data_IF_350621415427
#
_entry.id   IF_350621415427
#
_cell.length_a   1.000
_cell.length_b   1.000
_cell.length_c   1.000
_cell.angle_alpha   90.00
_cell.angle_beta   90.00
_cell.angle_gamma   90.00
#
_symmetry.space_group_name_H-M   'P 1'
#
loop_
_entity.id
_entity.type
_entity.pdbx_description
1 polymer ?
#
# COMPACT_ATOMS: atom_id res chain seq x y z
N UNK A 1 10.40 -3.51 7.44
CA UNK A 1 9.03 -2.72 7.99
C UNK A 1 9.50 -2.51 9.08
N UNK A 2 8.41 -0.71 9.30
CA UNK A 2 8.85 -0.52 10.48
C UNK A 2 7.26 -0.63 11.42
N UNK A 3 7.52 -1.01 12.89
CA UNK A 3 6.32 -1.54 13.47
C UNK A 3 6.52 -0.65 14.96
N UNK A 4 7.20 0.33 15.00
CA UNK A 4 7.24 1.08 16.47
C UNK A 4 7.41 2.37 16.36
N UNK A 5 7.49 3.18 17.14
CA UNK A 5 7.10 4.55 17.09
C UNK A 5 8.89 4.78 17.18
N UNK A 6 9.62 4.76 17.81
CA UNK A 6 11.40 4.71 18.12
C UNK A 6 11.53 4.71 16.42
N UNK A 7 11.27 3.42 15.44
CA UNK A 7 11.80 2.88 14.86
C UNK A 7 11.40 3.94 13.58
N UNK A 8 10.06 4.46 13.50
CA UNK A 8 9.75 5.46 12.77
C UNK A 8 10.18 6.71 12.95
N UNK A 9 10.59 7.38 14.11
CA UNK A 9 11.35 8.89 14.57
C UNK A 9 12.59 8.47 13.47
N UNK A 10 13.36 7.45 13.87
CA UNK A 10 14.54 7.44 13.17
C UNK A 10 14.72 7.51 11.54
N UNK A 11 13.25 6.87 10.72
CA UNK A 11 13.56 7.07 9.46
C UNK A 11 13.02 8.27 9.36
N UNK A 12 11.96 8.92 9.74
CA UNK A 12 11.47 10.60 10.03
C UNK A 12 12.44 11.48 9.95
N UNK A 13 13.62 11.14 10.84
CA UNK A 13 14.79 11.89 10.89
C UNK A 13 15.70 11.99 9.92
N UNK A 14 15.34 10.92 8.97
CA UNK A 14 16.47 10.85 7.28
C UNK A 14 16.05 11.01 6.15
N UNK A 15 14.77 12.09 6.50
CA UNK A 15 13.72 12.80 5.47
C UNK A 15 12.91 11.78 4.65
N UNK A 16 12.79 11.13 5.35
CA UNK A 16 11.52 9.69 4.81
C UNK A 16 10.48 10.39 4.58
N UNK A 17 9.96 10.68 3.81
CA UNK A 17 8.25 11.52 3.20
C UNK A 17 6.85 10.78 3.85
N UNK A 18 7.26 9.34 3.86
CA UNK A 18 6.12 8.54 4.40
C UNK A 18 6.95 7.55 5.11
N UNK A 19 5.62 6.76 6.07
CA UNK A 19 6.22 5.91 6.73
C UNK A 19 4.92 4.30 6.61
N UNK A 20 5.71 3.38 6.21
CA UNK A 20 4.38 1.94 6.13
C UNK A 20 4.66 1.20 6.58
N UNK A 21 4.18 0.78 7.67
CA UNK A 21 3.85 -0.09 8.68
C UNK A 21 2.97 -1.39 8.29
N UNK A 22 3.64 -2.94 8.51
CA UNK A 22 2.61 -3.95 8.53
C UNK A 22 1.30 -4.37 9.46
N UNK A 23 1.03 -3.28 10.47
CA UNK A 23 0.60 -3.43 11.53
C UNK A 23 0.02 -1.81 12.02
N UNK A 24 -1.00 -1.69 12.60
CA UNK A 24 -1.77 -0.25 13.13
C UNK A 24 -0.80 -0.66 14.46
N UNK A 25 0.07 0.52 14.67
CA UNK A 25 0.33 1.26 15.65
C UNK A 25 0.29 2.81 16.42
N UNK A 26 -0.37 2.59 17.27
CA UNK A 26 -1.09 4.11 17.94
C UNK A 26 -0.10 5.04 18.26
N UNK A 27 1.05 4.82 18.37
CA UNK A 27 2.67 5.45 19.22
C UNK A 27 2.81 5.92 17.70
N UNK A 28 2.88 5.12 16.68
CA UNK A 28 3.45 5.81 15.14
C UNK A 28 2.51 6.65 14.78
N UNK A 29 1.43 6.93 14.91
CA UNK A 29 0.42 8.07 14.60
C UNK A 29 0.75 9.36 15.41
N UNK A 30 0.95 9.05 16.56
CA UNK A 30 0.97 10.48 17.13
C UNK A 30 2.29 11.42 17.14
N UNK A 31 3.70 9.83 16.86
CA UNK A 31 4.67 11.02 16.41
C UNK A 31 4.81 11.20 15.03
N UNK A 32 4.05 10.75 13.75
CA UNK A 32 4.12 11.06 12.17
C UNK A 32 3.38 11.96 12.02
N UNK A 33 2.34 12.34 12.72
CA UNK A 33 1.65 13.41 12.73
C UNK A 33 1.68 14.39 12.82
N UNK A 34 2.34 14.69 14.75
CA UNK A 34 2.61 15.87 14.71
C UNK A 34 3.68 16.35 13.87
N UNK A 35 4.77 15.45 12.82
CA UNK A 35 5.59 15.82 12.41
C UNK A 35 5.12 16.09 10.75
N UNK A 36 3.48 16.19 10.16
CA UNK A 36 3.28 16.23 9.04
C UNK A 36 4.09 15.66 8.04
N UNK A 37 4.63 13.61 8.76
CA UNK A 37 4.86 12.73 7.91
C UNK A 37 3.63 12.08 7.33
N UNK A 38 3.81 11.94 6.03
CA UNK A 38 1.93 10.49 5.51
C UNK A 38 2.87 9.05 6.26
N UNK A 39 1.52 8.41 7.24
CA UNK A 39 1.69 7.31 7.70
C UNK A 39 0.56 6.48 6.85
N UNK A 40 0.91 5.35 6.60
CA UNK A 40 0.09 4.11 5.80
C UNK A 40 0.43 3.09 7.01
N UNK A 41 -0.42 2.94 8.12
CA UNK A 41 -0.83 1.52 8.64
C UNK A 41 -1.26 0.59 8.00
N UNK A 42 -0.84 -0.72 8.48
CA UNK A 42 -1.47 -2.34 7.69
C UNK A 42 -2.43 -2.76 8.91
N UNK A 43 -3.88 -2.76 8.04
CA UNK A 43 -5.04 -2.90 8.82
C UNK A 43 -5.66 -4.61 8.32
N UNK A 44 -6.06 -5.52 8.98
CA UNK A 44 -7.20 -6.90 8.61
C UNK A 44 -8.33 -6.35 8.64
N UNK A 45 -9.03 -5.50 9.32
CA UNK A 45 -10.27 -5.72 9.43
C UNK A 45 -11.01 -3.51 9.27
N UNK A 46 -11.99 -3.69 9.16
CA UNK A 46 -12.92 -2.78 9.31
C UNK A 46 -12.75 -1.80 10.43
N UNK A 47 -12.89 -2.36 11.74
CA UNK A 47 -12.32 -1.70 12.89
C UNK A 47 -11.29 -1.15 12.48
N UNK A 48 -10.03 -2.00 12.75
CA UNK A 48 -8.63 -1.31 12.15
C UNK A 48 -8.81 -0.06 11.57
N UNK A 49 -9.08 -0.23 9.86
CA UNK A 49 -9.42 0.97 9.45
C UNK A 49 -9.76 1.92 9.55
N UNK A 50 -11.08 1.81 10.17
CA UNK A 50 -12.06 3.23 11.05
C UNK A 50 -10.85 3.57 11.87
N UNK A 51 -10.37 2.77 12.92
CA UNK A 51 -9.34 3.32 14.01
C UNK A 51 -8.05 4.30 13.43
N UNK A 52 -7.52 2.96 12.10
CA UNK A 52 -6.68 4.66 11.37
C UNK A 52 -6.52 6.09 11.06
N UNK A 53 -8.23 5.31 10.06
CA UNK A 53 -8.30 6.99 9.81
C UNK A 53 -8.58 8.12 10.69
N UNK A 54 -9.81 7.63 12.07
CA UNK A 54 -9.44 8.27 13.20
C UNK A 54 -8.14 8.95 13.68
N UNK A 55 -7.53 8.31 13.63
CA UNK A 55 -5.95 8.59 14.05
C UNK A 55 -5.08 9.38 13.22
N UNK A 56 -5.81 9.80 11.63
CA UNK A 56 -5.42 10.84 10.74
C UNK A 56 -4.48 10.07 9.28
N UNK A 57 -4.78 8.49 9.24
CA UNK A 57 -4.44 7.73 8.08
C UNK A 57 -4.94 8.57 6.75
N UNK A 58 -4.30 9.29 6.08
CA UNK A 58 -5.40 9.36 4.59
C UNK A 58 -5.39 7.79 3.80
N UNK A 59 -4.36 7.42 3.89
CA UNK A 59 -3.93 6.08 2.80
C UNK A 59 -4.39 4.79 3.96
N UNK A 60 -4.78 3.12 3.99
CA UNK A 60 -4.69 2.67 4.94
C UNK A 60 -3.85 1.28 3.84
N UNK A 61 -3.38 0.61 4.90
CA UNK A 61 -2.41 -0.92 4.19
C UNK A 61 -3.27 -1.76 4.24
N UNK A 62 -3.66 -2.23 3.36
CA UNK A 62 -4.43 -3.82 3.65
C UNK A 62 -3.46 -4.88 3.39
N UNK A 63 -2.91 -5.62 4.55
CA UNK A 63 -1.77 -6.68 4.77
C UNK A 63 -2.15 -7.27 5.38
N UNK A 64 -1.70 -8.56 5.40
CA UNK A 64 -1.39 -9.67 4.12
C UNK A 64 -2.68 -9.13 2.83
N UNK A 65 -2.49 -8.84 1.93
CA UNK A 65 -3.64 -8.25 1.28
C UNK A 65 -4.31 -9.27 0.57
N UNK A 66 -3.90 -10.82 0.06
CA UNK A 66 -4.34 -12.02 -0.42
C UNK A 66 -5.25 -12.69 0.79
N UNK A 67 -4.66 -12.78 1.62
CA UNK A 67 -5.11 -13.54 2.76
C UNK A 67 -6.44 -12.77 3.70
N UNK A 68 -6.02 -11.46 3.69
CA UNK A 68 -7.47 -10.47 4.49
C UNK A 68 -8.74 -10.16 3.32
N UNK A 69 -8.52 -11.22 2.71
CA UNK A 69 -10.03 -11.61 1.35
C UNK A 69 -9.53 -11.03 0.39
N UNK A 70 -8.53 -10.27 -0.18
CA UNK A 70 -8.10 -9.88 -0.99
C UNK A 70 -8.80 -8.64 -1.97
N UNK A 71 -8.94 -9.02 -3.65
CA UNK A 71 -9.57 -7.53 -4.03
C UNK A 71 -11.30 -7.69 -3.62
N UNK A 72 -12.04 -9.19 -3.20
CA UNK A 72 -13.09 -8.51 -2.51
C UNK A 72 -12.98 -7.95 -1.75
N UNK A 73 -12.63 -7.91 -0.35
CA UNK A 73 -12.75 -7.16 0.80
C UNK A 73 -12.40 -6.06 0.70
N UNK A 74 -11.38 -5.52 -0.44
CA UNK A 74 -11.61 -4.13 -0.68
C UNK A 74 -12.80 -3.72 -1.32
N UNK A 75 -13.74 -4.23 -1.87
CA UNK A 75 -14.77 -3.82 -2.66
C UNK A 75 -16.00 -3.81 -1.50
N UNK A 76 -16.09 -4.82 -0.52
CA UNK A 76 -16.92 -4.98 0.19
C UNK A 76 -16.29 -3.73 1.53
N UNK A 77 -15.50 -3.54 2.03
CA UNK A 77 -15.34 -2.07 2.45
C UNK A 77 -15.39 -1.08 2.22
N UNK A 78 -15.26 -0.98 0.41
CA UNK A 78 -16.12 0.46 -0.10
C UNK A 78 -17.26 0.55 -0.20
N UNK A 79 -18.13 -0.07 -0.24
CA UNK A 79 -19.33 -0.39 -0.38
C UNK A 79 -19.98 0.83 1.15
N UNK A 80 -19.60 0.48 1.81
CA UNK A 80 -19.96 1.43 3.02
C UNK A 80 -18.50 2.71 3.66
N UNK A 81 -17.79 2.61 3.19
CA UNK A 81 -16.96 3.62 3.01
C UNK A 81 -16.04 3.67 2.57
N UNK A 82 -16.85 4.91 1.17
CA UNK A 82 -16.63 5.29 -0.17
C UNK A 82 -14.82 6.23 -0.53
N UNK A 83 -15.33 6.66 1.16
CA UNK A 83 -14.23 7.73 1.30
C UNK A 83 -12.43 7.32 1.46
N UNK A 84 -12.82 5.53 2.10
CA UNK A 84 -11.35 4.73 2.13
C UNK A 84 -10.66 4.85 1.57
N UNK A 85 -8.69 5.38 1.42
CA UNK A 85 -8.13 5.25 0.15
C UNK A 85 -7.27 4.14 0.58
N UNK A 86 -7.33 2.73 0.25
CA UNK A 86 -6.94 1.82 0.65
C UNK A 86 -5.63 0.94 -0.48
N UNK A 87 -5.02 1.01 -0.06
CA UNK A 87 -3.91 0.63 -0.41
C UNK A 87 -3.18 -1.53 0.22
N UNK A 88 -3.89 -2.07 -0.64
CA UNK A 88 -3.47 -3.73 -0.85
C UNK A 88 -1.80 -3.86 -0.65
N UNK A 89 -1.58 -4.67 -0.19
CA UNK A 89 0.36 -5.11 -0.26
C UNK A 89 0.09 -6.63 0.13
N UNK A 90 0.72 -7.29 -0.68
CA UNK A 90 1.45 -8.61 -0.17
C UNK A 90 -0.31 -9.59 -0.98
N UNK A 91 0.49 -10.03 -2.27
CA UNK A 91 -0.32 -10.71 -3.43
C UNK A 91 -1.07 -10.13 -4.23
N UNK A 92 -0.26 -8.75 -4.85
CA UNK A 92 -0.18 -7.77 -5.68
C UNK A 92 1.60 -8.68 -6.78
N UNK A 93 0.96 -8.87 -7.88
CA UNK A 93 1.89 -8.76 -8.56
C UNK A 93 1.76 -7.91 -9.91
N UNK A 94 2.64 -7.67 -10.53
CA UNK A 94 2.64 -6.83 -11.64
C UNK A 94 2.40 -7.64 -12.99
N UNK A 95 1.06 -8.39 -12.87
CA UNK A 95 0.57 -8.62 -14.54
C UNK A 95 -0.86 -8.34 -14.21
N UNK A 96 -1.30 -8.35 -15.63
CA UNK A 96 -2.80 -7.39 -16.04
C UNK A 96 -3.62 -8.34 -15.16
N UNK A 97 -3.68 -9.33 -15.25
CA UNK A 97 -4.82 -10.01 -14.61
C UNK A 97 -4.84 -9.50 -13.35
N UNK A 98 -3.73 -9.88 -12.44
CA UNK A 98 -3.53 -9.53 -10.98
C UNK A 98 -3.83 -8.26 -10.70
N UNK A 99 -3.48 -7.16 -11.02
CA UNK A 99 -3.67 -5.82 -11.07
C UNK A 99 -5.14 -5.22 -12.01
N UNK A 100 -5.53 -5.95 -12.80
CA UNK A 100 -7.22 -5.29 -12.82
C UNK A 100 -7.77 -5.83 -12.08
N UNK A 101 -8.13 -6.68 -11.24
CA UNK A 101 -8.81 -7.19 -10.41
C UNK A 101 -8.58 -5.88 -9.00
N UNK A 102 -7.25 -5.63 -8.69
CA UNK A 102 -7.17 -4.83 -7.13
C UNK A 102 -7.75 -3.40 -8.18
N UNK A 103 -7.53 -3.10 -8.82
CA UNK A 103 -8.17 -1.71 -9.71
C UNK A 103 -10.06 -1.76 -9.15
N UNK A 104 -10.20 -2.94 -10.08
CA UNK A 104 -11.73 -2.98 -10.39
C UNK A 104 -12.11 -2.86 -8.96
N UNK A 105 -12.06 -3.58 -7.95
CA UNK A 105 -11.88 -3.27 -6.42
C UNK A 105 -11.63 -2.04 -5.96
N UNK A 106 -11.57 -1.10 -6.93
CA UNK A 106 -11.98 0.43 -6.49
C UNK A 106 -10.28 0.93 -5.32
N UNK A 107 -9.27 0.13 -5.41
CA UNK A 107 -7.97 0.29 -4.77
C UNK A 107 -7.49 1.82 -5.40
N UNK A 108 -6.98 2.18 -4.05
CA UNK A 108 -6.57 3.81 -4.54
C UNK A 108 -5.15 3.59 -5.20
N UNK A 109 -4.12 2.86 -4.82
CA UNK A 109 -3.25 2.47 -5.16
C UNK A 109 -2.70 1.36 -4.67
N UNK A 110 -1.74 0.54 -5.44
CA UNK A 110 -1.15 -0.74 -4.80
C UNK A 110 0.28 -0.83 -4.66
N UNK A 111 0.55 -1.81 -3.65
CA UNK A 111 2.22 -1.96 -2.77
C UNK A 111 2.80 -2.88 -3.21
N UNK A 112 3.66 -3.46 -4.33
CA UNK A 112 4.09 -4.26 -4.87
C UNK A 112 5.67 -4.14 -3.93
N UNK A 113 5.88 -5.57 -3.77
CA UNK A 113 7.33 -5.71 -2.89
C UNK A 113 8.23 -6.89 -3.78
N UNK A 114 8.79 -7.79 -3.11
CA UNK A 114 9.61 -9.18 -4.36
C UNK A 114 8.91 -9.56 -5.55
N UNK A 115 7.81 -9.14 -5.92
CA UNK A 115 7.04 -9.32 -6.86
C UNK A 115 7.64 -8.66 -8.39
N UNK A 116 8.02 -7.25 -7.87
CA UNK A 116 8.38 -6.30 -8.72
C UNK A 116 9.83 -6.36 -8.46
N UNK A 117 10.28 -5.92 -7.28
CA UNK A 117 11.72 -6.31 -7.57
C UNK A 117 12.20 -7.60 -6.86
N UNK A 118 12.36 -8.71 -7.78
CA UNK A 118 13.30 -9.97 -7.20
C UNK A 118 14.52 -9.72 -7.21
N UNK A 119 14.31 -10.62 -5.41
CA UNK A 119 15.86 -10.41 -4.95
C UNK A 119 17.08 -11.14 -6.21
N UNK A 120 16.49 -12.39 -6.76
CA UNK A 120 17.79 -12.87 -7.75
C UNK A 120 18.13 -11.69 -8.42
N UNK A 121 17.55 -10.76 -9.33
CA UNK A 121 18.01 -9.76 -10.03
C UNK A 121 18.75 -8.61 -9.60
N UNK A 122 18.68 -8.36 -8.47
CA UNK A 122 19.12 -7.71 -7.48
C UNK A 122 20.82 -7.88 -7.08
N UNK A 123 20.63 -9.23 -6.49
CA UNK A 123 22.03 -10.30 -6.05
C UNK A 123 22.53 -10.58 -7.45
N UNK A 124 22.34 -10.46 -8.86
CA UNK A 124 22.78 -11.09 -10.05
C UNK A 124 23.49 -9.45 -10.32
N UNK A 125 23.05 -8.46 -9.87
CA UNK A 125 23.41 -7.04 -10.71
C UNK A 125 22.77 -6.94 -12.04
N UNK A 126 21.87 -7.50 -11.95
CA UNK A 126 20.92 -7.15 -13.51
C UNK A 126 19.80 -5.89 -13.58
N UNK A 127 20.05 -4.70 -13.35
CA UNK A 127 19.22 -3.56 -12.98
C UNK A 127 18.49 -3.10 -14.23
N UNK A 128 19.25 -3.56 -15.36
CA UNK A 128 18.75 -3.59 -16.60
C UNK A 128 16.85 -4.12 -16.73
N UNK A 129 17.01 -5.35 -16.46
CA UNK A 129 16.00 -6.35 -15.96
C UNK A 129 15.26 -5.57 -14.86
N UNK A 130 15.62 -5.15 -13.76
CA UNK A 130 14.28 -4.29 -12.77
C UNK A 130 14.01 -3.38 -13.23
N UNK A 131 14.90 -2.27 -14.01
CA UNK A 131 14.21 -1.37 -14.41
C UNK A 131 12.90 -1.29 -15.71
N UNK A 132 13.17 -2.60 -16.81
CA UNK A 132 12.19 -2.97 -17.62
C UNK A 132 11.09 -3.42 -16.63
N UNK A 133 11.19 -4.21 -16.03
CA UNK A 133 10.02 -4.46 -14.93
C UNK A 133 9.25 -3.65 -14.29
N UNK A 134 9.75 -2.35 -13.39
CA UNK A 134 9.17 -1.24 -13.01
C UNK A 134 8.34 -0.36 -14.52
N UNK A 135 9.42 -0.32 -15.23
CA UNK A 135 8.71 0.40 -16.66
C UNK A 135 7.41 -0.07 -17.15
N UNK A 136 7.58 -1.63 -16.94
CA UNK A 136 5.92 -2.13 -17.51
C UNK A 136 5.47 -1.97 -16.86
N UNK A 137 5.61 -2.46 -15.38
CA UNK A 137 4.35 -2.32 -14.23
C UNK A 137 3.58 -0.97 -14.15
N UNK A 138 4.54 0.35 -14.53
CA UNK A 138 4.17 1.80 -14.57
C UNK A 138 3.01 1.98 -15.27
N UNK A 139 3.39 1.59 -16.39
CA UNK A 139 2.63 1.41 -17.84
C UNK A 139 1.25 1.10 -18.07
N UNK A 140 1.76 -0.53 -17.48
CA UNK A 140 0.02 -1.39 -16.70
C UNK A 140 -0.80 -0.48 -15.94
N UNK A 141 0.05 0.09 -14.90
CA UNK A 141 -0.84 0.62 -14.13
C UNK A 141 -1.64 1.80 -14.67
N UNK A 142 -1.03 3.21 -15.13
CA UNK A 142 -1.02 3.89 -15.88
C UNK A 142 -2.73 3.49 -16.94
N UNK A 143 -2.25 2.45 -17.76
CA UNK A 143 -3.25 2.26 -18.82
C UNK A 143 -5.15 1.52 -17.62
N UNK A 144 -4.60 1.02 -16.24
CA UNK A 144 -5.66 0.28 -15.78
C UNK A 144 -6.28 1.58 -14.59
N UNK A 145 -5.39 2.55 -14.25
CA UNK A 145 -6.22 3.96 -13.74
C UNK A 145 -7.03 4.63 -14.74
N UNK A 146 -7.18 4.40 -15.95
CA UNK A 146 -7.86 5.21 -17.27
C UNK A 146 -9.29 4.16 -17.34
N UNK A 147 -9.05 3.04 -17.01
CA UNK A 147 -10.46 2.41 -17.40
C UNK A 147 -10.76 2.12 -15.99
N UNK A 148 -10.59 1.71 -14.95
CA UNK A 148 -10.83 2.27 -13.49
C UNK A 148 -10.22 3.03 -12.89
N UNK A 149 -10.93 4.46 -13.20
CA UNK A 149 -10.42 5.85 -12.27
C UNK A 149 -11.12 5.19 -10.70
N UNK A 150 -9.95 6.12 -9.78
CA UNK A 150 -10.73 5.85 -8.22
C UNK A 150 -11.56 6.81 -8.08
N UNK A 151 -12.94 6.42 -7.91
CA UNK A 151 -14.29 6.97 -7.77
C UNK A 151 -13.88 7.95 -5.94
N UNK A 152 -13.49 9.25 -6.02
CA UNK A 152 -13.23 10.43 -4.90
C UNK A 152 -14.52 10.90 -4.60
#
# INVERSE_FOLDING_TARGET
>A
SVIDAPTAILYAQLDSNFIVSPLLNEEMAYVLNRRKILWSPGCGSVSEISKAESLGAEIVKIFPGSQVGGPKFVSAVRGPMPWTNIMPTGGVEPTEANLTEWFKAGTFCVGMGSQLIKSALVKDGNFKQVEQDVRDAVALVKKLRELYPVKV
#
